data_IF_765354938315
#
_entry.id   IF_765354938315
#
_cell.length_a   1.000
_cell.length_b   1.000
_cell.length_c   1.000
_cell.angle_alpha   90.00
_cell.angle_beta   90.00
_cell.angle_gamma   90.00
#
_symmetry.space_group_name_H-M   'P 1'
#
loop_
_entity.id
_entity.type
_entity.pdbx_description
1 polymer ?
#
# COMPACT_ATOMS: atom_id res chain seq x y z
N UNK A 1 -25.57 3.78 18.35
CA UNK A 1 -23.98 3.83 19.31
C UNK A 1 -23.16 3.18 18.45
N UNK A 2 -22.16 3.89 18.30
CA UNK A 2 -21.27 4.16 17.12
C UNK A 2 -19.95 2.50 17.08
N UNK A 3 -20.62 1.55 16.87
CA UNK A 3 -20.51 0.06 16.79
C UNK A 3 -19.47 0.13 15.30
N UNK A 4 -19.16 0.96 14.60
CA UNK A 4 -17.82 1.18 13.21
C UNK A 4 -16.65 1.55 13.67
N UNK A 5 -16.56 2.05 14.84
CA UNK A 5 -15.18 2.47 15.31
C UNK A 5 -14.05 1.58 15.92
N UNK A 6 -14.54 0.51 16.64
CA UNK A 6 -13.82 -0.77 17.27
C UNK A 6 -13.36 -1.92 16.58
N UNK A 7 -13.65 -1.81 15.28
CA UNK A 7 -13.03 -2.55 14.37
C UNK A 7 -11.38 -1.71 13.73
N UNK A 8 -11.48 -0.66 13.96
CA UNK A 8 -10.50 0.04 12.95
C UNK A 8 -9.57 0.78 14.37
N UNK A 9 -10.09 0.81 15.35
CA UNK A 9 -9.40 1.20 16.60
C UNK A 9 -8.62 -0.15 17.43
N UNK A 10 -9.14 -1.55 17.24
CA UNK A 10 -8.32 -2.42 17.56
C UNK A 10 -7.33 -2.78 16.68
N UNK A 11 -7.30 -2.27 15.15
CA UNK A 11 -6.42 -2.31 14.17
C UNK A 11 -5.61 -1.63 14.50
N UNK A 12 -5.75 -0.53 14.67
CA UNK A 12 -5.03 0.71 14.75
C UNK A 12 -3.91 0.44 16.44
N UNK A 13 -4.31 -0.23 17.02
CA UNK A 13 -3.64 -0.44 18.50
C UNK A 13 -2.87 -1.63 18.11
N UNK A 14 -3.09 -2.54 16.76
CA UNK A 14 -2.46 -3.91 16.33
C UNK A 14 -1.02 -3.03 15.88
N UNK A 15 -1.43 -2.30 14.45
CA UNK A 15 -0.27 -1.52 13.90
C UNK A 15 0.45 -1.24 15.32
N UNK A 16 0.31 0.10 15.83
CA UNK A 16 0.97 0.53 17.11
C UNK A 16 2.05 -0.32 17.77
N UNK A 17 1.37 -1.52 17.83
CA UNK A 17 2.15 -2.71 19.12
C UNK A 17 3.02 -3.17 18.20
N UNK A 18 3.17 -3.49 16.48
CA UNK A 18 3.91 -4.22 15.64
C UNK A 18 5.06 -2.72 15.23
N UNK A 19 4.77 -2.01 14.94
CA UNK A 19 5.66 -1.21 15.42
C UNK A 19 6.39 -0.55 16.26
N UNK A 20 6.41 -1.04 17.33
CA UNK A 20 7.15 -1.31 18.73
C UNK A 20 7.82 -2.24 18.51
N UNK A 21 7.33 -3.80 18.43
CA UNK A 21 8.15 -4.68 18.10
C UNK A 21 9.07 -4.29 16.65
N UNK A 22 8.97 -3.86 15.68
CA UNK A 22 9.75 -3.46 14.72
C UNK A 22 10.95 -2.69 15.35
N UNK A 23 10.68 -1.57 16.13
CA UNK A 23 11.50 -1.03 16.51
C UNK A 23 12.63 -1.17 17.10
N UNK A 24 12.36 -2.36 18.39
CA UNK A 24 13.02 -3.03 19.27
C UNK A 24 13.76 -3.81 18.76
N UNK A 25 13.28 -4.58 17.58
CA UNK A 25 13.98 -5.81 16.86
C UNK A 25 15.22 -5.08 16.12
N UNK A 26 15.11 -3.79 15.58
CA UNK A 26 16.14 -3.35 14.68
C UNK A 26 16.88 -2.33 15.93
N UNK A 27 16.60 -1.85 17.05
CA UNK A 27 17.59 -1.68 17.84
C UNK A 27 18.19 -2.42 18.79
N UNK A 28 17.72 -3.39 18.62
CA UNK A 28 18.17 -4.89 19.69
C UNK A 28 19.88 -5.22 18.65
N UNK A 29 20.57 -4.51 18.56
CA UNK A 29 21.58 -4.98 17.51
C UNK A 29 22.54 -6.30 18.09
N UNK A 30 21.67 -7.63 17.59
CA UNK A 30 22.71 -8.93 17.78
C UNK A 30 23.01 -9.64 18.80
N UNK A 31 23.41 -9.04 19.43
CA UNK A 31 23.93 -9.60 21.34
C UNK A 31 23.09 -9.82 22.35
N UNK A 32 22.03 -8.87 22.07
CA UNK A 32 21.92 -9.37 23.83
C UNK A 32 19.99 -9.65 22.72
N UNK A 33 19.44 -10.46 23.02
CA UNK A 33 18.10 -10.58 22.53
C UNK A 33 16.63 -10.01 22.85
N UNK A 34 15.89 -9.71 22.06
CA UNK A 34 15.09 -8.25 22.41
C UNK A 34 13.95 -9.29 23.13
N UNK A 35 13.73 -8.31 24.55
CA UNK A 35 13.12 -8.39 25.40
C UNK A 35 11.28 -8.40 25.29
N UNK A 36 10.97 -7.76 24.08
CA UNK A 36 9.62 -8.07 23.41
C UNK A 36 9.67 -8.12 22.60
N UNK A 37 9.93 -9.50 22.54
CA UNK A 37 9.81 -10.39 21.45
C UNK A 37 8.32 -10.67 21.10
N UNK A 38 7.88 -11.23 22.35
CA UNK A 38 6.28 -11.81 22.57
C UNK A 38 5.78 -10.59 22.12
N UNK A 39 5.84 -9.38 22.18
CA UNK A 39 4.47 -8.17 22.08
C UNK A 39 4.38 -7.95 20.67
N UNK A 40 5.32 -8.89 19.36
CA UNK A 40 4.90 -9.09 17.74
C UNK A 40 3.72 -9.98 17.88
N UNK A 41 4.25 -11.08 18.56
CA UNK A 41 3.52 -12.77 18.50
C UNK A 41 1.95 -12.18 18.67
N UNK A 42 1.85 -11.43 20.08
CA UNK A 42 0.53 -10.85 20.35
C UNK A 42 -0.25 -9.64 19.30
N UNK A 43 0.78 -9.03 18.90
CA UNK A 43 0.03 -7.91 17.96
C UNK A 43 -0.38 -8.75 16.66
N UNK A 44 0.24 -9.71 16.50
CA UNK A 44 -0.19 -10.00 14.95
C UNK A 44 -1.57 -11.21 14.88
N UNK A 45 -2.16 -11.62 15.97
CA UNK A 45 -3.43 -12.00 16.59
C UNK A 45 -4.68 -10.52 16.20
N UNK A 46 -4.07 -9.67 16.93
CA UNK A 46 -4.88 -8.60 17.61
C UNK A 46 -5.30 -7.63 16.05
N UNK A 47 -3.82 -7.68 14.98
CA UNK A 47 -4.27 -7.43 14.01
C UNK A 47 -5.22 -7.82 12.83
N UNK A 48 -5.33 -9.40 12.87
CA UNK A 48 -5.90 -10.38 12.63
C UNK A 48 -7.26 -10.06 12.90
N UNK A 49 -7.67 -10.19 14.04
CA UNK A 49 -8.96 -10.11 14.92
C UNK A 49 -9.57 -8.47 14.41
N UNK A 50 -8.86 -7.46 14.31
CA UNK A 50 -8.89 -6.02 13.80
C UNK A 50 -9.79 -6.08 12.55
N UNK A 51 -8.51 -6.80 11.51
CA UNK A 51 -8.80 -7.04 10.25
C UNK A 51 -9.91 -7.78 10.02
N UNK A 52 -10.17 -9.02 10.25
CA UNK A 52 -11.40 -9.90 10.29
C UNK A 52 -13.09 -9.11 10.62
N UNK A 53 -12.95 -7.94 11.47
CA UNK A 53 -14.18 -7.43 12.20
C UNK A 53 -14.08 -6.05 11.21
N UNK A 54 -12.91 -5.50 10.75
CA UNK A 54 -13.34 -4.30 9.64
C UNK A 54 -13.81 -4.90 8.49
N UNK A 55 -13.85 -5.96 7.87
CA UNK A 55 -14.01 -6.72 6.52
C UNK A 55 -15.55 -7.12 7.16
N UNK A 56 -16.09 -7.67 8.17
CA UNK A 56 -17.45 -7.85 8.34
C UNK A 56 -18.45 -6.78 8.61
N UNK A 57 -17.60 -5.76 9.19
CA UNK A 57 -18.56 -4.34 9.18
C UNK A 57 -18.57 -3.78 7.86
N UNK A 58 -17.50 -3.46 7.07
CA UNK A 58 -17.47 -3.00 5.45
C UNK A 58 -18.35 -4.10 4.50
N UNK A 59 -17.87 -5.43 4.44
CA UNK A 59 -19.06 -5.94 3.68
C UNK A 59 -20.76 -5.70 4.06
N UNK A 60 -21.28 -5.71 5.14
CA UNK A 60 -22.77 -5.33 5.52
C UNK A 60 -22.81 -4.10 4.72
N UNK A 61 -22.26 -3.54 4.55
CA UNK A 61 -22.28 -1.69 3.76
C UNK A 61 -22.22 -2.30 2.50
N UNK A 62 -21.37 -2.88 2.03
CA UNK A 62 -21.13 -2.89 0.37
C UNK A 62 -22.01 -3.78 -0.05
N UNK A 63 -22.58 -5.06 0.21
CA UNK A 63 -23.46 -5.98 -0.48
C UNK A 63 -25.21 -5.35 -0.83
N UNK A 64 -25.27 -4.12 -0.75
CA UNK A 64 -25.74 -2.94 -1.65
C UNK A 64 -25.38 -2.18 -2.85
N UNK A 65 -24.08 -2.30 -2.58
CA UNK A 65 -23.71 -1.48 -3.91
C UNK A 65 -23.49 -2.57 -5.38
N UNK A 66 -24.46 -2.12 -6.29
CA UNK A 66 -24.47 -3.21 -7.54
C UNK A 66 -23.12 -3.53 -8.13
N UNK A 67 -22.97 -4.69 -8.17
CA UNK A 67 -21.74 -5.42 -8.87
C UNK A 67 -21.30 -4.50 -10.14
N UNK A 68 -22.42 -4.03 -11.11
CA UNK A 68 -21.63 -3.56 -12.12
C UNK A 68 -21.08 -2.05 -11.76
N UNK A 69 -21.63 -1.69 -10.19
CA UNK A 69 -21.24 -0.06 -10.37
C UNK A 69 -19.61 -0.47 -9.77
N UNK A 70 -19.52 -1.45 -9.22
CA UNK A 70 -17.99 -2.14 -8.54
C UNK A 70 -17.21 -2.12 -9.97
N UNK A 71 -17.41 -2.75 -10.68
CA UNK A 71 -16.82 -3.41 -11.97
C UNK A 71 -16.59 -1.80 -12.81
N UNK A 72 -17.33 -1.23 -12.56
CA UNK A 72 -17.26 0.05 -13.89
C UNK A 72 -15.96 0.85 -12.90
N UNK A 73 -15.79 0.87 -11.61
CA UNK A 73 -15.19 1.86 -11.12
C UNK A 73 -13.71 1.00 -10.80
N UNK A 74 -13.96 -0.42 -10.89
CA UNK A 74 -12.51 -1.01 -11.02
C UNK A 74 -11.76 -0.82 -12.66
N UNK A 75 -12.34 -0.81 -13.47
CA UNK A 75 -11.84 -0.81 -14.45
C UNK A 75 -11.51 1.09 -14.84
N UNK A 76 -12.02 1.87 -14.34
CA UNK A 76 -11.89 3.30 -14.54
C UNK A 76 -10.57 3.38 -13.61
N UNK A 77 -10.41 3.06 -12.52
CA UNK A 77 -8.96 3.05 -11.42
C UNK A 77 -8.19 2.15 -12.49
N UNK A 78 -8.20 1.63 -13.27
CA UNK A 78 -7.32 0.07 -13.76
C UNK A 78 -6.51 1.37 -14.84
N UNK A 79 -7.69 1.97 -15.27
CA UNK A 79 -7.05 3.06 -16.59
C UNK A 79 -6.13 3.65 -16.08
N UNK A 80 -6.69 4.86 -15.08
CA UNK A 80 -5.94 5.60 -14.44
C UNK A 80 -4.34 5.26 -13.86
N UNK A 81 -4.38 3.91 -13.60
CA UNK A 81 -3.06 3.84 -12.94
C UNK A 81 -2.21 3.05 -14.46
N UNK A 82 -3.09 2.59 -15.33
CA UNK A 82 -2.43 1.71 -16.53
C UNK A 82 -1.42 3.50 -17.30
N UNK A 83 -2.38 4.41 -17.22
CA UNK A 83 -2.36 5.75 -17.93
C UNK A 83 -0.78 6.35 -16.90
N UNK A 84 -0.63 5.89 -15.47
CA UNK A 84 0.43 6.61 -14.91
C UNK A 84 1.52 5.65 -15.11
N UNK A 85 1.46 4.79 -15.19
CA UNK A 85 2.59 3.49 -15.15
C UNK A 85 2.94 4.08 -16.88
N UNK A 86 1.69 4.40 -17.66
CA UNK A 86 2.47 4.79 -18.87
C UNK A 86 3.15 5.63 -19.18
N UNK A 87 2.44 6.48 -18.14
CA UNK A 87 3.53 8.20 -18.52
C UNK A 87 4.75 7.92 -17.72
N UNK A 88 5.45 6.81 -17.22
CA UNK A 88 6.38 6.90 -16.66
C UNK A 88 7.67 7.63 -18.13
N UNK A 89 7.51 8.44 -18.36
CA UNK A 89 8.02 9.52 -19.41
C UNK A 89 9.56 8.77 -19.23
N UNK A 90 10.01 7.90 -20.56
CA UNK A 90 11.57 7.64 -20.46
C UNK A 90 12.79 8.94 -20.21
N UNK A 91 13.46 8.91 -19.51
CA UNK A 91 14.45 9.94 -18.77
C UNK A 91 15.46 9.56 -19.74
N UNK A 92 16.04 10.51 -21.00
CA UNK A 92 17.17 10.62 -21.29
C UNK A 92 18.44 10.19 -20.76
N UNK A 93 19.00 8.56 -21.19
CA UNK A 93 20.34 8.44 -20.38
C UNK A 93 21.33 9.36 -20.19
N UNK A 94 21.44 10.17 -21.49
CA UNK A 94 22.64 11.14 -21.70
C UNK A 94 22.22 12.17 -21.51
N UNK A 95 21.21 12.94 -21.27
CA UNK A 95 20.70 14.70 -21.02
C UNK A 95 19.92 14.57 -19.91
N UNK A 96 18.88 13.45 -19.54
CA UNK A 96 17.92 14.05 -17.91
C UNK A 96 16.68 14.18 -18.61
N UNK A 97 16.82 14.83 -19.81
CA UNK A 97 15.50 15.14 -20.62
C UNK A 97 14.43 14.30 -20.43
N UNK A 98 12.84 14.28 -20.15
CA UNK A 98 12.48 13.44 -19.89
C UNK A 98 11.30 13.30 -21.69
N UNK A 99 11.69 12.01 -22.58
CA UNK A 99 11.51 11.54 -23.53
C UNK A 99 9.95 11.38 -23.52
N UNK A 100 8.61 11.60 -24.61
CA UNK A 100 7.89 11.33 -24.98
C UNK A 100 8.01 9.51 -25.13
N UNK A 101 7.11 8.79 -24.73
CA UNK A 101 6.62 7.35 -24.66
C UNK A 101 7.59 6.41 -25.91
N UNK A 102 7.04 7.30 -27.00
CA UNK A 102 7.13 6.53 -28.14
C UNK A 102 8.51 7.19 -29.05
N UNK A 103 9.51 7.88 -28.30
CA UNK A 103 10.24 8.72 -29.28
C UNK A 103 11.20 7.92 -29.42
N UNK A 104 11.79 7.68 -30.86
CA UNK A 104 12.98 6.65 -31.00
C UNK A 104 14.15 7.68 -30.52
N UNK A 105 14.55 8.98 -30.33
CA UNK A 105 15.63 9.57 -30.33
C UNK A 105 15.05 11.31 -29.41
N UNK A 106 16.15 11.38 -28.57
CA UNK A 106 15.78 12.14 -27.91
C UNK A 106 15.78 14.00 -28.55
N UNK A 107 14.28 14.62 -28.32
CA UNK A 107 14.19 15.49 -28.75
C UNK A 107 15.09 17.01 -28.77
N UNK A 108 16.08 16.98 -27.41
CA UNK A 108 17.33 17.37 -26.95
C UNK A 108 18.65 17.44 -27.29
N UNK A 109 18.66 15.90 -27.46
CA UNK A 109 20.20 15.85 -27.49
C UNK A 109 20.63 14.72 -28.65
N UNK A 110 19.21 14.15 -29.82
CA UNK A 110 19.22 13.24 -30.91
C UNK A 110 19.98 12.22 -30.70
N UNK A 111 20.16 11.60 -29.24
CA UNK A 111 20.50 9.99 -29.32
C UNK A 111 19.52 9.07 -29.21
N UNK A 112 19.69 8.45 -29.93
CA UNK A 112 18.94 7.01 -29.65
C UNK A 112 17.96 6.36 -28.22
N UNK A 113 16.90 6.56 -27.92
CA UNK A 113 16.26 6.01 -26.62
C UNK A 113 16.30 4.60 -26.96
N UNK A 114 16.97 3.90 -26.31
CA UNK A 114 17.01 2.14 -26.20
C UNK A 114 16.36 1.66 -25.11
#
# INVERSE_FOLDING_TARGET
MRMKFIGPFIFLIGIAGLAFYFYDLFTSTSSEGPEYFWVGFVAMPVIFVGVILTAFAYRANITKLDEDLLRNKMRVVGQGLKEGLSDSGHYCSNCGHPSELDAKYCSECGKELH
#
